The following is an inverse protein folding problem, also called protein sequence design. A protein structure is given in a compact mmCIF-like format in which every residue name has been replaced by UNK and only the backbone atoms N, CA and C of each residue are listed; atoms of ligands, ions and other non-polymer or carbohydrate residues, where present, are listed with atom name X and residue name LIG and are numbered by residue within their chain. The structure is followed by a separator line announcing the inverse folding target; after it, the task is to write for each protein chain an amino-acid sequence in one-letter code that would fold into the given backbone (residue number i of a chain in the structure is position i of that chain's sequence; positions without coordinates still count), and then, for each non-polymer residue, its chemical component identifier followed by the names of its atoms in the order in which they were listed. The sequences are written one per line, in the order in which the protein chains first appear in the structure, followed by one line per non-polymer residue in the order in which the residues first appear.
data_IF_647316733990
#
_entry.id   IF_647316733990
#
_cell.length_a   1.000
_cell.length_b   1.000
_cell.length_c   1.000
_cell.angle_alpha   90.00
_cell.angle_beta   90.00
_cell.angle_gamma   90.00
#
_symmetry.space_group_name_H-M   'P 1'
#
loop_
_entity.id
_entity.type
_entity.pdbx_description
1 polymer ?
#
# COMPACT_ATOMS: atom_id res chain seq x y z
N UNK A 1 -12.14 -26.76 5.29
CA UNK A 1 -12.71 -25.87 4.06
C UNK A 1 -13.14 -25.14 4.68
N UNK A 2 -14.12 -24.67 5.48
CA UNK A 2 -14.71 -23.66 6.20
C UNK A 2 -14.16 -22.44 6.92
N UNK A 3 -13.23 -22.51 7.63
CA UNK A 3 -12.34 -22.07 8.19
C UNK A 3 -11.13 -21.50 7.36
N UNK A 4 -10.87 -21.27 6.06
CA UNK A 4 -10.20 -20.67 5.14
C UNK A 4 -10.79 -20.17 4.29
N UNK A 5 -12.48 -19.23 4.60
CA UNK A 5 -12.82 -18.64 3.79
C UNK A 5 -13.53 -17.81 4.88
N UNK A 6 -13.66 -17.58 5.88
CA UNK A 6 -14.15 -16.46 6.91
C UNK A 6 -13.65 -15.40 6.72
N UNK A 7 -12.15 -15.01 6.52
CA UNK A 7 -12.03 -14.01 6.53
C UNK A 7 -12.07 -13.29 5.23
N UNK A 8 -12.44 -13.87 3.87
CA UNK A 8 -12.59 -13.76 2.69
C UNK A 8 -13.97 -13.27 2.99
N UNK A 9 -14.71 -14.01 3.38
CA UNK A 9 -16.31 -13.73 3.43
C UNK A 9 -16.65 -12.52 3.91
N UNK A 10 -15.64 -12.15 5.98
CA UNK A 10 -16.16 -11.23 6.49
C UNK A 10 -15.37 -9.90 5.58
N UNK A 11 -14.86 -9.79 5.12
CA UNK A 11 -14.00 -9.00 4.04
C UNK A 11 -14.96 -8.74 3.24
N UNK A 12 -15.69 -9.68 1.96
CA UNK A 12 -16.32 -9.48 1.07
C UNK A 12 -17.77 -8.90 1.77
N UNK A 13 -18.55 -8.89 3.42
CA UNK A 13 -19.77 -8.85 3.63
C UNK A 13 -19.11 -7.21 4.41
N UNK A 14 -18.33 -6.98 4.97
CA UNK A 14 -17.54 -5.60 5.28
C UNK A 14 -17.74 -5.23 4.29
N UNK A 15 -17.06 -4.92 3.12
CA UNK A 15 -17.00 -4.29 1.69
C UNK A 15 -18.44 -4.41 0.77
N UNK A 16 -19.14 -5.26 1.36
CA UNK A 16 -20.73 -4.83 0.71
C UNK A 16 -20.85 -4.12 1.56
N UNK A 17 -21.52 -4.67 2.57
CA UNK A 17 -21.77 -3.76 4.21
C UNK A 17 -21.86 -2.03 3.47
N UNK A 18 -20.48 -2.04 3.54
CA UNK A 18 -20.42 -0.85 3.39
C UNK A 18 -20.39 0.14 1.88
N UNK A 19 -20.39 -0.61 0.83
CA UNK A 19 -20.64 -0.01 -0.56
C UNK A 19 -22.07 0.67 -0.60
N UNK A 20 -22.90 -0.11 0.16
CA UNK A 20 -24.82 -0.22 0.36
C UNK A 20 -25.05 0.94 1.51
N UNK A 21 -23.59 1.43 2.04
CA UNK A 21 -23.93 2.85 2.89
C UNK A 21 -23.50 4.32 2.51
N UNK A 22 -22.48 3.92 1.27
CA UNK A 22 -21.67 4.91 0.76
C UNK A 22 -22.25 5.71 -0.22
N UNK A 23 -23.61 6.11 -0.52
CA UNK A 23 -24.01 5.89 -1.59
C UNK A 23 -24.04 7.91 -2.06
N UNK A 24 -23.39 8.68 -0.69
CA UNK A 24 -23.19 9.87 -0.95
C UNK A 24 -22.21 10.51 -1.57
N UNK A 25 -20.86 9.57 -2.24
CA UNK A 25 -19.70 10.38 -2.79
C UNK A 25 -19.38 8.97 -3.59
N UNK A 26 -18.93 9.10 -5.28
CA UNK A 26 -18.34 8.54 -6.01
C UNK A 26 -16.95 7.97 -5.41
N UNK A 27 -16.27 8.80 -4.60
CA UNK A 27 -15.08 8.46 -4.29
C UNK A 27 -14.54 7.65 -3.21
N UNK A 28 -15.40 7.74 -2.26
CA UNK A 28 -14.79 6.26 -1.57
C UNK A 28 -15.67 4.93 -1.88
N UNK A 29 -16.65 4.95 -2.42
CA UNK A 29 -16.95 3.96 -3.40
C UNK A 29 -16.01 3.23 -4.33
N UNK A 30 -15.31 4.26 -5.57
CA UNK A 30 -13.79 3.71 -5.93
C UNK A 30 -12.91 3.61 -5.11
N UNK A 31 -12.31 4.17 -4.21
CA UNK A 31 -11.39 3.52 -3.31
C UNK A 31 -11.95 2.49 -2.22
N UNK A 32 -12.96 2.07 -2.00
CA UNK A 32 -13.29 0.52 -1.47
C UNK A 32 -13.57 -0.47 -2.83
N UNK A 33 -13.34 -0.23 -4.08
CA UNK A 33 -14.13 -0.95 -5.14
C UNK A 33 -12.49 -1.32 -5.33
N UNK A 34 -11.64 -0.50 -5.51
CA UNK A 34 -10.27 -0.68 -5.83
C UNK A 34 -9.21 -1.55 -4.57
N UNK A 35 -9.74 -0.93 -3.36
CA UNK A 35 -9.05 -1.97 -2.29
C UNK A 35 -9.58 -3.21 -2.60
N UNK A 36 -10.76 -3.97 -2.79
CA UNK A 36 -11.75 -4.76 -2.75
C UNK A 36 -10.35 -6.10 -3.88
N UNK A 37 -10.41 -4.98 -5.08
CA UNK A 37 -10.16 -5.63 -6.60
C UNK A 37 -8.65 -6.10 -6.28
N UNK A 38 -7.30 -5.02 -5.69
CA UNK A 38 -5.95 -5.40 -5.23
C UNK A 38 -6.11 -6.19 -4.08
N UNK A 39 -6.92 -6.13 -3.43
CA UNK A 39 -6.79 -7.28 -2.18
C UNK A 39 -7.54 -8.82 -2.30
N UNK A 40 -7.77 -8.55 -3.64
CA UNK A 40 -8.39 -10.04 -4.39
C UNK A 40 -7.94 -10.40 -5.54
N UNK A 41 -6.87 -10.07 -5.82
CA UNK A 41 -5.55 -10.19 -7.07
C UNK A 41 -4.65 -11.21 -6.85
N UNK A 42 -4.09 -11.33 -5.44
CA UNK A 42 -3.27 -12.28 -5.30
C UNK A 42 -4.18 -14.15 -5.50
N UNK A 43 -5.40 -13.48 -5.13
CA UNK A 43 -6.22 -14.69 -5.27
C UNK A 43 -6.68 -15.13 -6.82
N UNK A 44 -6.27 -14.28 -7.72
CA UNK A 44 -6.84 -14.60 -8.83
C UNK A 44 -6.09 -14.68 -9.70
N UNK A 45 -4.63 -14.42 -9.36
CA UNK A 45 -3.58 -14.25 -9.91
C UNK A 45 -3.06 -15.45 -10.55
N UNK A 46 -2.56 -15.99 -11.79
CA UNK A 46 -2.02 -17.57 -12.28
C UNK A 46 -0.76 -17.55 -11.07
N UNK A 47 -1.02 -18.72 -10.85
CA UNK A 47 0.33 -19.56 -9.77
C UNK A 47 1.27 -19.71 -10.56
N UNK A 48 2.67 -19.01 -10.25
CA UNK A 48 3.54 -18.79 -11.26
C UNK A 48 4.38 -20.38 -10.55
N UNK A 49 4.79 -21.35 -11.43
CA UNK A 49 5.06 -22.50 -11.09
C UNK A 49 6.57 -21.69 -10.22
N UNK A 50 6.85 -21.85 -9.01
CA UNK A 50 7.84 -21.49 -7.86
C UNK A 50 8.77 -22.45 -8.02
N UNK A 51 9.57 -21.66 -8.54
CA UNK A 51 11.06 -22.46 -8.16
C UNK A 51 11.55 -22.75 -6.61
N UNK A 52 11.77 -24.32 -6.40
CA UNK A 52 12.07 -24.90 -5.39
C UNK A 52 12.38 -23.82 -3.73
N UNK A 53 11.32 -24.00 -3.19
CA UNK A 53 11.73 -23.63 -1.41
C UNK A 53 10.41 -23.59 -0.77
N UNK A 54 9.79 -25.02 -1.29
CA UNK A 54 8.59 -25.42 -0.60
C UNK A 54 8.88 -25.72 1.15
N UNK A 55 7.84 -24.81 2.07
CA UNK A 55 7.48 -24.91 3.18
C UNK A 55 6.26 -24.40 3.68
N UNK A 56 5.15 -25.40 3.54
CA UNK A 56 3.68 -24.87 4.07
C UNK A 56 3.01 -24.21 3.17
N UNK A 57 2.16 -25.06 2.61
CA UNK A 57 0.54 -24.85 1.49
C UNK A 57 -0.33 -24.38 2.11
N UNK A 58 0.27 -23.79 3.50
CA UNK A 58 -1.14 -23.07 4.35
C UNK A 58 -1.36 -21.44 4.18
N UNK A 59 -2.61 -21.10 4.65
CA UNK A 59 -2.36 -19.18 4.88
C UNK A 59 -1.61 -19.47 6.47
N UNK A 60 -0.29 -18.27 6.33
CA UNK A 60 -0.02 -18.12 7.38
C UNK A 60 -0.43 -16.87 8.22
N UNK A 61 -0.33 -16.54 9.88
CA UNK A 61 -0.43 -15.50 10.83
C UNK A 61 -0.23 -14.15 10.25
N UNK A 62 0.77 -13.85 9.20
CA UNK A 62 1.23 -12.89 8.71
C UNK A 62 0.17 -12.47 7.16
N UNK A 63 -0.27 -13.36 6.63
CA UNK A 63 -1.57 -13.34 5.71
C UNK A 63 -3.02 -12.74 6.79
N UNK A 64 -3.20 -12.89 8.00
CA UNK A 64 -4.40 -12.72 8.34
C UNK A 64 -4.61 -11.49 9.38
N UNK A 65 -2.74 -10.45 9.30
CA UNK A 65 -2.54 -9.40 9.67
C UNK A 65 -2.49 -8.58 8.55
N UNK A 66 -1.76 -8.99 7.42
CA UNK A 66 -2.44 -8.39 6.19
C UNK A 66 -3.84 -8.04 5.87
N UNK A 67 -4.43 -9.22 5.97
CA UNK A 67 -6.50 -9.12 5.85
C UNK A 67 -6.63 -7.98 6.68
N UNK A 68 -6.43 -8.26 7.98
CA UNK A 68 -6.69 -7.37 9.14
C UNK A 68 -6.66 -5.84 8.75
N UNK A 69 -5.51 -5.57 8.37
CA UNK A 69 -5.01 -4.07 7.59
C UNK A 69 -5.74 -4.11 7.12
N UNK A 70 -6.02 -4.75 5.54
CA UNK A 70 -6.84 -4.57 4.59
C UNK A 70 -8.55 -4.17 4.81
N UNK A 71 -9.14 -4.96 5.33
CA UNK A 71 -10.11 -4.28 6.51
C UNK A 71 -10.47 -3.40 7.37
N UNK A 72 -9.19 -2.75 8.04
CA UNK A 72 -9.13 -1.62 8.85
C UNK A 72 -8.84 -0.54 7.40
N UNK A 73 -8.00 -0.57 6.94
CA UNK A 73 -8.87 0.43 5.21
C UNK A 73 -9.83 0.59 5.06
N UNK A 74 -10.87 -0.65 4.64
CA UNK A 74 -12.28 -0.13 4.28
C UNK A 74 -12.91 0.59 5.15
N UNK A 75 -12.38 0.87 6.52
CA UNK A 75 -13.11 1.27 8.05
C UNK A 75 -12.75 2.84 7.91
N UNK A 76 -11.38 2.97 7.41
CA UNK A 76 -11.09 4.16 6.90
C UNK A 76 -11.20 4.91 5.69
N UNK A 77 -11.45 3.89 4.97
CA UNK A 77 -12.47 4.62 3.74
C UNK A 77 -13.82 5.54 4.11
N UNK A 78 -14.68 4.61 5.71
CA UNK A 78 -15.77 4.86 5.77
C UNK A 78 -16.08 5.58 6.90
N UNK A 79 -14.81 5.88 7.67
CA UNK A 79 -15.28 6.99 8.42
C UNK A 79 -14.32 8.32 7.28
N UNK A 80 -13.77 8.26 6.43
CA UNK A 80 -13.50 9.18 5.51
C UNK A 80 -14.71 9.83 5.28
N UNK A 81 -15.09 8.62 4.67
CA UNK A 81 -16.51 9.32 3.59
C UNK A 81 -17.95 10.09 4.38
N UNK A 82 -17.88 9.52 5.68
CA UNK A 82 -19.02 10.30 6.20
C UNK A 82 -18.51 11.46 7.27
N UNK A 83 -17.10 11.90 7.16
CA UNK A 83 -16.33 12.89 7.77
C UNK A 83 -17.17 14.58 6.94
N UNK A 84 -17.49 15.30 7.08
CA UNK A 84 -17.75 16.27 6.23
C UNK A 84 -16.98 17.73 5.97
N UNK A 85 -15.94 17.31 6.21
CA UNK A 85 -14.83 18.25 5.46
C UNK A 85 -13.56 17.75 4.75
N UNK A 86 -12.55 18.36 4.12
CA UNK A 86 -11.59 17.68 3.52
C UNK A 86 -10.79 17.19 4.77
N UNK A 87 -9.87 16.49 4.46
CA UNK A 87 -8.60 15.50 5.06
C UNK A 87 -9.50 14.21 5.87
N UNK A 88 -8.84 13.85 6.93
CA UNK A 88 -9.21 13.41 7.90
C UNK A 88 -9.70 13.73 9.10
N UNK A 89 -11.25 12.83 9.44
CA UNK A 89 -11.76 13.17 11.02
C UNK A 89 -10.93 12.48 11.81
N UNK A 90 -11.04 12.75 12.99
CA UNK A 90 -10.71 11.93 14.51
C UNK A 90 -10.56 10.54 14.35
N UNK A 91 -11.77 10.35 13.57
CA UNK A 91 -12.14 8.46 13.73
C UNK A 91 -11.00 7.65 12.89
N UNK A 92 -11.50 8.62 11.86
CA UNK A 92 -10.33 7.63 10.34
C UNK A 92 -8.70 8.11 10.81
N UNK A 93 -8.04 8.92 11.64
CA UNK A 93 -7.05 8.93 12.44
C UNK A 93 -6.51 7.82 13.26
N UNK A 94 -8.12 7.40 14.12
CA UNK A 94 -7.85 6.93 15.28
C UNK A 94 -7.64 5.12 14.89
N UNK A 95 -8.14 5.04 13.94
CA UNK A 95 -8.05 3.79 13.25
C UNK A 95 -6.78 3.65 11.74
N UNK A 96 -6.28 4.65 11.84
CA UNK A 96 -5.88 4.47 10.70
C UNK A 96 -4.36 4.37 11.20
N UNK A 97 -4.04 4.69 12.62
CA UNK A 97 -2.50 4.88 13.25
C UNK A 97 -2.34 3.29 13.83
N UNK A 98 -3.50 2.31 14.22
CA UNK A 98 -2.87 0.71 14.45
C UNK A 98 -2.74 0.25 13.45
N UNK A 99 -3.12 0.51 12.16
CA UNK A 99 -3.75 0.50 10.83
C UNK A 99 -1.89 0.26 10.62
N UNK A 100 -1.66 1.22 10.10
CA UNK A 100 -0.16 1.79 10.06
C UNK A 100 0.74 0.73 11.05
N UNK A 101 0.82 0.81 12.27
CA UNK A 101 1.22 0.65 13.25
C UNK A 101 1.86 -1.42 13.05
N UNK A 102 0.09 -2.06 13.07
CA UNK A 102 0.37 -3.45 12.23
C UNK A 102 1.45 -3.49 11.28
N UNK A 103 1.66 -2.64 10.30
CA UNK A 103 2.48 -2.97 9.04
C UNK A 103 4.10 -2.72 9.68
N UNK A 104 4.61 -2.10 11.02
CA UNK A 104 5.82 -2.06 11.42
C UNK A 104 5.99 -4.01 12.22
N UNK A 105 5.37 -4.05 12.76
CA UNK A 105 5.22 -5.39 13.21
C UNK A 105 5.23 -6.17 12.33
N UNK A 106 4.03 -6.29 11.34
CA UNK A 106 4.39 -7.41 10.65
C UNK A 106 5.43 -7.59 9.70
N UNK A 107 6.69 -6.66 9.78
CA UNK A 107 7.83 -6.42 9.06
C UNK A 107 8.78 -6.86 10.56
N UNK A 108 8.65 -6.83 11.13
CA UNK A 108 9.31 -7.66 12.59
C UNK A 108 9.23 -9.39 13.09
N UNK A 109 7.94 -9.33 12.62
CA UNK A 109 7.74 -11.05 12.77
C UNK A 109 7.63 -11.44 11.35
N UNK A 110 7.83 -11.18 10.09
CA UNK A 110 8.47 -11.55 8.85
C UNK A 110 10.24 -12.08 9.02
N UNK A 111 10.65 -11.30 10.05
CA UNK A 111 12.05 -11.52 9.91
C UNK A 111 12.04 -12.98 10.70
N UNK A 112 11.29 -12.77 11.80
CA UNK A 112 11.27 -14.17 13.01
C UNK A 112 11.06 -15.14 12.15
N UNK A 113 9.77 -15.32 10.91
CA UNK A 113 9.15 -16.46 10.60
C UNK A 113 9.06 -16.66 9.15
N UNK A 114 9.38 -17.62 8.58
CA UNK A 114 9.50 -18.33 7.16
C UNK A 114 7.82 -17.75 6.36
N UNK A 115 8.08 -16.72 5.30
CA UNK A 115 6.79 -15.98 4.65
C UNK A 115 7.05 -17.22 3.49
N UNK A 116 5.55 -16.86 2.69
CA UNK A 116 5.07 -17.83 1.64
C UNK A 116 5.61 -16.48 1.02
N UNK A 117 5.99 -16.63 -0.75
CA UNK A 117 6.22 -15.63 -2.08
C UNK A 117 4.88 -15.06 -1.87
N UNK A 118 3.81 -15.63 -1.87
CA UNK A 118 2.68 -15.43 -2.27
C UNK A 118 2.22 -14.34 -1.10
N UNK A 119 2.36 -14.78 0.31
CA UNK A 119 2.24 -13.52 1.56
C UNK A 119 2.97 -12.38 1.22
N UNK A 120 4.06 -12.37 0.83
CA UNK A 120 5.62 -11.11 0.72
C UNK A 120 4.91 -10.34 -1.01
N UNK A 121 3.95 -11.06 -1.74
CA UNK A 121 3.15 -10.08 -2.85
C UNK A 121 2.03 -9.48 -2.41
N UNK A 122 1.43 -10.33 -1.73
CA UNK A 122 0.13 -9.80 -0.93
C UNK A 122 0.32 -8.66 -0.16
N UNK A 123 1.11 -8.86 1.43
CA UNK A 123 1.79 -7.60 1.60
C UNK A 123 2.72 -6.41 0.94
N UNK A 124 3.09 -6.46 0.10
CA UNK A 124 3.74 -5.67 -0.80
C UNK A 124 2.37 -4.63 -1.81
N UNK A 125 1.26 -5.24 -1.96
CA UNK A 125 0.43 -4.95 -2.61
C UNK A 125 -0.73 -4.18 -1.48
N UNK A 126 -1.09 -4.64 0.02
CA UNK A 126 -1.75 -4.00 0.52
C UNK A 126 -1.12 -2.43 1.08
N UNK A 127 0.20 -2.44 1.45
CA UNK A 127 1.22 -1.48 1.72
C UNK A 127 0.95 -0.19 0.46
N UNK A 128 1.31 -0.34 -0.89
CA UNK A 128 0.99 0.44 -1.90
C UNK A 128 -0.88 0.67 -1.59
N UNK A 129 -1.21 -0.26 -1.69
CA UNK A 129 -3.21 0.10 -1.79
C UNK A 129 -3.35 1.25 -0.61
N UNK A 130 -2.84 0.85 0.78
CA UNK A 130 -2.69 1.80 1.83
C UNK A 130 -2.65 3.31 1.33
N UNK A 131 -1.58 3.56 0.48
CA UNK A 131 -1.03 4.84 0.33
C UNK A 131 -1.24 5.80 -1.15
N UNK A 132 -1.82 4.35 -1.83
CA UNK A 132 -2.84 5.42 -3.17
C UNK A 132 -4.17 5.95 -2.34
N UNK A 133 -4.29 4.72 -1.47
CA UNK A 133 -6.09 5.16 -0.95
C UNK A 133 -5.66 6.69 -0.07
N UNK A 134 -4.91 6.50 0.43
CA UNK A 134 -4.36 7.87 1.44
C UNK A 134 -4.37 9.44 0.72
N UNK A 135 -3.44 8.60 -0.35
CA UNK A 135 -3.41 9.92 -1.82
C UNK A 135 -4.35 10.60 -2.09
N UNK A 136 -5.23 9.30 -2.76
CA UNK A 136 -5.80 9.66 -3.48
C UNK A 136 -7.28 10.95 -2.52
N UNK A 137 -7.55 10.38 -1.17
CA UNK A 137 -8.38 11.01 -0.42
C UNK A 137 -7.93 12.33 0.08
N UNK A 138 -6.53 12.75 -0.31
CA UNK A 138 -5.98 13.99 -0.27
C UNK A 138 -5.80 15.06 -1.05
N UNK A 139 -6.76 14.07 -2.53
CA UNK A 139 -6.75 14.84 -3.91
C UNK A 139 -7.17 16.50 -3.71
N UNK A 140 -8.47 16.16 -2.71
CA UNK A 140 -9.01 18.12 -2.50
C UNK A 140 -8.42 18.93 -2.08
N UNK A 141 -7.50 18.31 -0.88
CA UNK A 141 -6.33 19.65 -0.49
C UNK A 141 -5.20 19.72 -0.85
N UNK A 142 -4.16 18.66 -1.76
CA UNK A 142 -3.15 19.19 -2.48
C UNK A 142 -3.37 19.37 -3.70
N UNK A 143 -4.27 18.59 -4.24
CA UNK A 143 -4.56 18.62 -5.87
C UNK A 143 -3.78 17.42 -6.54
N UNK A 144 -4.19 16.73 -7.61
CA UNK A 144 -4.22 15.63 -8.54
C UNK A 144 -2.67 14.72 -8.38
N UNK A 145 -1.60 16.18 -8.03
CA UNK A 145 -0.48 15.11 -8.34
C UNK A 145 -0.12 14.29 -7.43
N UNK A 146 -0.53 14.70 -6.16
CA UNK A 146 -0.65 14.13 -4.81
C UNK A 146 -0.63 12.64 -4.76
N UNK A 147 -1.34 11.87 -6.28
CA UNK A 147 -1.77 10.48 -6.14
C UNK A 147 -0.22 10.07 -7.27
N UNK A 148 0.79 10.73 -7.58
CA UNK A 148 2.53 10.15 -7.84
C UNK A 148 2.94 9.30 -6.34
N UNK A 149 2.66 10.27 -4.77
CA UNK A 149 2.86 8.82 -4.07
C UNK A 149 2.53 7.71 -3.81
N UNK A 150 1.07 7.60 -4.42
CA UNK A 150 0.07 6.38 -4.24
C UNK A 150 0.44 5.36 -5.71
N UNK A 151 0.63 6.30 -6.67
CA UNK A 151 1.03 5.52 -7.97
C UNK A 151 2.23 5.21 -8.39
N UNK A 152 3.25 5.51 -7.89
CA UNK A 152 4.60 5.17 -7.87
C UNK A 152 4.77 3.59 -7.73
N UNK A 153 4.37 2.35 -7.02
CA UNK A 153 4.40 1.27 -7.40
C UNK A 153 3.72 0.70 -8.25
N UNK A 154 2.54 1.23 -8.38
CA UNK A 154 1.98 0.60 -9.56
C UNK A 154 2.82 0.98 -11.45
N UNK A 155 3.17 2.72 -11.09
CA UNK A 155 4.12 3.10 -12.36
C UNK A 155 5.59 2.11 -12.63
N UNK A 156 6.26 1.82 -11.34
CA UNK A 156 7.31 1.04 -11.42
C UNK A 156 7.02 -0.79 -12.05
N UNK A 157 6.19 -1.37 -11.53
CA UNK A 157 5.24 -2.40 -11.87
C UNK A 157 5.31 -2.11 -13.43
N UNK A 158 4.20 -1.22 -13.82
CA UNK A 158 3.95 -1.20 -15.41
C UNK A 158 5.51 -1.12 -16.44
N UNK A 159 6.76 0.12 -15.98
CA UNK A 159 7.21 0.12 -16.29
C UNK A 159 8.54 -1.05 -16.60
N UNK A 160 8.53 -1.95 -15.39
CA UNK A 160 9.08 -3.16 -15.66
C UNK A 160 8.36 -4.16 -16.43
N UNK A 161 7.30 -3.93 -16.61
CA UNK A 161 6.66 -4.96 -17.69
C UNK A 161 6.93 -4.50 -19.07
N UNK A 162 7.20 -3.43 -19.34
CA UNK A 162 7.64 -2.63 -20.50
C UNK A 162 9.23 -3.00 -20.77
N UNK A 163 10.20 -2.35 -19.56
CA UNK A 163 11.55 -2.72 -19.29
C UNK A 163 11.53 -3.86 -18.96
N UNK A 164 11.76 -5.36 -19.30
CA UNK A 164 12.10 -6.12 -18.40
C UNK A 164 13.52 -6.38 -17.71
N UNK A 165 14.73 -5.41 -17.76
CA UNK A 165 16.15 -4.97 -17.03
C UNK A 165 15.13 -4.71 -15.79
N UNK A 166 13.96 -3.87 -15.57
CA UNK A 166 13.85 -3.87 -13.79
C UNK A 166 13.16 -4.83 -13.48
N UNK A 167 13.30 -5.50 -13.64
CA UNK A 167 12.77 -6.97 -13.04
C UNK A 167 14.02 -7.80 -12.45
N UNK A 168 15.05 -7.65 -12.89
CA UNK A 168 16.28 -7.39 -11.99
C UNK A 168 16.26 -7.37 -10.50
N UNK A 169 16.76 -8.37 -9.52
CA UNK A 169 16.89 -7.75 -7.98
C UNK A 169 17.66 -7.09 -7.69
N UNK A 170 16.69 -5.85 -7.03
CA UNK A 170 17.68 -4.57 -6.35
C UNK A 170 18.15 -4.96 -5.32
N UNK A 171 19.21 -4.91 -4.92
CA UNK A 171 20.07 -5.71 -3.65
C UNK A 171 19.07 -4.77 -2.27
N UNK A 172 19.23 -5.37 -1.13
CA UNK A 172 18.43 -4.94 -0.01
C UNK A 172 18.73 -3.55 0.40
N UNK A 173 17.83 -2.29 0.56
CA UNK A 173 18.33 -1.07 0.47
C UNK A 173 17.87 -0.51 1.80
N UNK A 174 18.35 -0.30 2.88
CA UNK A 174 17.78 0.67 4.02
C UNK A 174 17.33 1.97 3.68
N UNK A 175 17.47 2.37 2.72
CA UNK A 175 16.70 3.81 2.12
C UNK A 175 14.96 3.37 1.74
N UNK A 176 14.99 2.35 0.79
CA UNK A 176 13.67 2.41 0.24
C UNK A 176 12.98 1.82 1.54
N UNK A 177 13.57 0.50 2.37
CA UNK A 177 12.75 0.21 3.59
C UNK A 177 12.31 1.67 4.32
N UNK A 178 12.73 2.23 4.97
CA UNK A 178 12.49 3.97 5.46
C UNK A 178 11.87 4.76 4.99
N UNK A 179 11.72 4.80 3.56
CA UNK A 179 11.38 6.07 2.55
C UNK A 179 9.39 4.97 2.45
N UNK A 180 9.45 3.70 2.08
CA UNK A 180 8.28 3.21 2.09
C UNK A 180 7.50 3.21 3.72
N UNK A 181 8.00 3.11 4.92
CA UNK A 181 7.67 2.72 6.21
C UNK A 181 6.99 4.62 6.51
N UNK A 182 7.98 5.44 5.67
CA UNK A 182 7.36 6.77 6.47
C UNK A 182 5.80 7.27 5.42
N UNK A 183 5.84 6.52 4.09
CA UNK A 183 5.18 7.61 3.30
C UNK A 183 3.28 7.08 3.83
N UNK A 184 2.92 6.14 4.11
CA UNK A 184 2.02 5.76 5.52
C UNK A 184 1.75 7.11 6.19
N UNK A 185 2.44 7.21 7.40
CA UNK A 185 2.70 7.86 8.43
C UNK A 185 2.44 9.67 7.92
N UNK A 186 3.20 9.92 6.73
CA UNK A 186 3.37 11.17 5.95
C UNK A 186 1.86 11.87 6.01
N UNK A 187 1.42 10.83 4.87
CA UNK A 187 0.33 10.86 4.28
C UNK A 187 -0.65 11.68 5.42
N UNK A 188 -0.99 10.78 6.17
CA UNK A 188 -2.02 10.19 7.43
C UNK A 188 -1.34 11.64 8.51
N UNK A 189 -0.12 12.33 8.63
CA UNK A 189 0.16 13.47 9.53
C UNK A 189 -0.39 14.63 8.29
N UNK A 190 -0.52 14.33 7.30
CA UNK A 190 -0.63 15.87 6.28
C UNK A 190 -2.28 15.87 6.18
N UNK A 191 -3.02 15.18 6.08
CA UNK A 191 -4.27 14.98 6.16
C UNK A 191 -5.22 14.96 7.61
N UNK A 192 -4.34 14.56 8.51
CA UNK A 192 -4.58 15.05 10.21
C UNK A 192 -5.81 16.14 10.92
N UNK A 193 -6.26 16.33 11.18
CA UNK A 193 -6.48 17.09 12.21
C UNK A 193 -5.55 18.26 12.40
N UNK A 194 -4.39 18.03 12.93
CA UNK A 194 -3.12 18.90 13.51
C UNK A 194 -2.81 19.73 11.83
N UNK A 195 -2.70 18.49 10.99
CA UNK A 195 -2.19 19.09 9.46
C UNK A 195 -2.90 19.73 9.00
N UNK A 196 -4.36 19.56 9.23
CA UNK A 196 -5.37 21.20 8.86
C UNK A 196 -5.26 22.08 9.59
N UNK A 197 -5.17 22.29 10.70
CA UNK A 197 -5.26 22.79 11.61
C UNK A 197 -3.44 23.92 11.22
N UNK A 198 -2.50 23.09 11.27
CA UNK A 198 -1.34 23.95 10.89
C UNK A 198 -0.85 23.81 9.14
N UNK A 199 -1.21 24.62 8.29
CA UNK A 199 -0.93 24.14 6.79
C UNK A 199 -0.09 24.37 6.27
N UNK A 200 1.51 24.60 7.15
CA UNK A 200 2.48 24.73 7.20
C UNK A 200 3.27 23.02 7.36
N UNK A 201 2.87 22.69 8.34
CA UNK A 201 3.05 21.20 8.48
C UNK A 201 2.64 20.07 7.79
N UNK A 202 0.83 20.35 7.62
CA UNK A 202 0.34 19.75 6.24
C UNK A 202 1.26 19.63 5.01
N UNK A 203 1.96 21.01 4.63
CA UNK A 203 2.65 20.70 2.79
C UNK A 203 3.82 20.18 3.19
N UNK A 204 4.97 20.19 4.18
CA UNK A 204 5.93 19.85 4.72
C UNK A 204 6.00 18.38 4.81
N UNK A 205 4.67 17.61 5.17
CA UNK A 205 4.13 16.11 5.34
C UNK A 205 3.73 15.63 3.56
N UNK A 206 3.45 16.40 2.77
CA UNK A 206 2.78 16.20 1.87
C UNK A 206 4.42 16.24 0.67
N UNK A 207 5.31 17.20 0.76
CA UNK A 207 6.24 17.48 0.00
C UNK A 207 7.27 16.47 0.29
N UNK A 208 7.35 16.07 1.85
CA UNK A 208 8.30 14.78 2.27
C UNK A 208 8.44 13.56 1.57
N UNK A 209 6.90 13.67 1.59
CA UNK A 209 6.28 11.96 1.33
C UNK A 209 6.73 12.25 -0.65
N UNK A 210 6.10 13.35 -1.58
CA UNK A 210 6.59 12.81 -2.96
C UNK A 210 8.05 12.80 -2.72
N UNK A 211 8.88 13.80 -2.36
CA UNK A 211 10.58 14.03 -2.52
C UNK A 211 11.03 13.01 -2.19
N UNK A 212 10.81 12.46 -1.11
CA UNK A 212 12.04 10.70 -0.79
C UNK A 212 11.11 9.86 -1.56
N UNK A 213 10.22 9.75 -2.16
CA UNK A 213 9.52 8.69 -2.85
C UNK A 213 10.29 9.16 -4.64
N UNK A 214 10.29 9.87 -4.87
CA UNK A 214 10.86 10.55 -5.87
C UNK A 214 12.88 10.54 -6.22
N UNK A 215 13.11 10.81 -5.25
CA UNK A 215 15.00 10.47 -5.12
C UNK A 215 14.51 8.97 -4.51
N UNK A 216 14.08 8.27 -4.04
CA UNK A 216 14.47 6.59 -4.11
C UNK A 216 14.49 6.06 -4.96
N UNK A 217 12.94 6.46 -6.07
CA UNK A 217 12.93 6.18 -7.05
C UNK A 217 13.88 6.15 -8.37
N UNK A 218 14.69 7.69 -8.49
CA UNK A 218 15.46 7.93 -9.33
C UNK A 218 16.83 7.68 -9.02
N UNK A 219 17.59 7.08 -8.26
CA UNK A 219 17.96 6.05 -7.69
C UNK A 219 18.06 5.04 -7.81
N UNK A 220 16.68 4.43 -7.70
CA UNK A 220 17.15 2.78 -8.00
C UNK A 220 17.25 2.62 -9.38
N UNK A 221 16.19 3.33 -10.40
CA UNK A 221 16.46 3.78 -11.81
C UNK A 221 18.07 3.76 -12.40
N UNK A 222 18.82 4.97 -11.76
CA UNK A 222 20.18 4.92 -12.15
C UNK A 222 21.20 3.44 -11.79
N UNK A 223 20.45 2.73 -10.69
CA UNK A 223 21.26 1.27 -10.45
C UNK A 223 21.11 0.39 -10.93
N UNK A 224 20.22 0.62 -11.98
CA UNK A 224 19.20 -0.86 -12.93
C UNK A 224 20.16 -0.65 -13.81
N UNK A 225 19.66 0.75 -14.44
CA UNK A 225 20.60 0.89 -15.74
C UNK A 225 21.99 1.22 -15.87
N UNK A 226 22.71 1.52 -14.70
CA UNK A 226 24.31 1.07 -14.92
C UNK A 226 24.64 -0.32 -14.74
N UNK A 227 24.09 -1.02 -13.49
CA UNK A 227 23.83 -2.46 -13.84
C UNK A 227 23.83 -2.96 -15.13
N UNK A 228 22.84 -2.97 -15.84
CA UNK A 228 23.08 -3.25 -17.46
C UNK A 228 23.78 -2.73 -18.34
N UNK A 229 24.89 -1.33 -18.26
CA UNK A 229 25.85 -0.86 -18.90
C UNK A 229 26.99 -1.39 -18.64
N UNK A 230 27.21 -2.52 -17.15
CA UNK A 230 28.29 -3.10 -16.92
C UNK A 230 28.24 -4.75 -17.93
N UNK A 231 26.75 -5.29 -17.57
CA UNK A 231 26.84 -6.33 -18.23
C UNK A 231 26.71 -6.55 -19.48
N UNK A 232 26.54 -5.39 -20.29
CA UNK A 232 26.85 -5.00 -21.95
C UNK A 232 28.14 -4.75 -22.29
N UNK A 233 28.69 -4.19 -21.32
CA UNK A 233 30.31 -4.12 -21.98
C UNK A 233 31.00 -5.36 -21.51
N UNK A 234 30.37 -6.54 -20.71
CA UNK A 234 31.09 -7.94 -20.87
C UNK A 234 30.50 -9.32 -21.77
N UNK A 235 29.67 -8.57 -22.58
CA UNK A 235 29.01 -9.54 -23.19
C UNK A 235 29.62 -9.09 -24.78
#
# INVERSE_FOLDING_TARGET
MLMRRLPVILILTVALGTAGWLAASAVPVILAAGTGILGAWPLLAPREPAAASETGSGWHWADCVTSLRLGMLLVVIAAIAVHPGPGFGWLAVAIAIPMLALDLVDGLIARATVTTAAGARFDEQVDATVVLVLSAALVPLYGTWYLISGLAHFAFRAGAAIRPAWRAELPPSWRRKTVAAFQGPLLLAAGSPPGLAVPAFGWVCTIAAVASLLVSFALDIRILERGRAAEVNQA
#
